data_IF_144007596808
#
_entry.id   IF_144007596808
#
_cell.length_a   1.000
_cell.length_b   1.000
_cell.length_c   1.000
_cell.angle_alpha   90.00
_cell.angle_beta   90.00
_cell.angle_gamma   90.00
#
_symmetry.space_group_name_H-M   'P 1'
#
loop_
_entity.id
_entity.type
_entity.pdbx_description
1 polymer ?
#
# COMPACT_ATOMS: atom_id res chain seq x y z
N UNK A 1 41.74 -10.87 -8.38
CA UNK A 1 41.18 -10.95 -7.18
C UNK A 1 40.20 -9.72 -6.94
N UNK A 2 41.23 -8.79 -6.81
CA UNK A 2 40.54 -6.87 -6.54
C UNK A 2 38.94 -6.44 -7.61
N UNK A 3 39.32 -7.27 -8.93
CA UNK A 3 37.69 -6.61 -9.49
C UNK A 3 37.03 -7.60 -9.52
N UNK A 4 36.77 -9.18 -8.79
CA UNK A 4 35.85 -10.08 -8.79
C UNK A 4 34.96 -9.05 -7.26
N UNK A 5 35.55 -8.92 -6.28
CA UNK A 5 35.51 -8.29 -4.95
C UNK A 5 34.11 -7.00 -5.45
N UNK A 6 34.57 -6.14 -5.89
CA UNK A 6 34.26 -5.36 -6.65
C UNK A 6 32.41 -4.59 -6.96
N UNK A 7 32.87 -6.55 -8.14
CA UNK A 7 31.60 -6.67 -9.11
C UNK A 7 31.18 -7.46 -7.61
N UNK A 8 31.20 -8.32 -6.93
CA UNK A 8 30.05 -8.80 -5.97
C UNK A 8 29.50 -7.51 -5.04
N UNK A 9 30.11 -6.85 -4.76
CA UNK A 9 29.47 -5.60 -3.73
C UNK A 9 28.53 -4.58 -4.03
N UNK A 10 28.95 -4.88 -5.58
CA UNK A 10 27.65 -3.77 -6.34
C UNK A 10 26.74 -4.29 -6.96
N UNK A 11 26.61 -5.68 -7.10
CA UNK A 11 25.43 -6.72 -7.16
C UNK A 11 24.82 -6.78 -6.21
N UNK A 12 25.43 -7.07 -5.30
CA UNK A 12 24.54 -6.96 -3.67
C UNK A 12 23.93 -5.91 -2.73
N UNK A 13 24.45 -4.66 -3.46
CA UNK A 13 24.29 -3.40 -3.20
C UNK A 13 22.86 -2.98 -4.01
N UNK A 14 23.01 -3.70 -5.55
CA UNK A 14 21.71 -3.44 -6.27
C UNK A 14 20.89 -4.47 -6.12
N UNK A 15 20.94 -5.47 -5.31
CA UNK A 15 19.98 -6.37 -4.87
C UNK A 15 18.80 -5.94 -4.04
N UNK A 16 19.77 -5.26 -2.90
CA UNK A 16 19.42 -4.56 -1.49
C UNK A 16 18.73 -3.41 -1.82
N UNK A 17 19.03 -2.98 -2.83
CA UNK A 17 18.46 -1.29 -3.25
C UNK A 17 17.06 -2.23 -3.79
N UNK A 18 16.77 -3.00 -4.66
CA UNK A 18 15.51 -3.13 -5.43
C UNK A 18 14.48 -3.82 -4.14
N UNK A 19 14.86 -4.59 -3.13
CA UNK A 19 14.18 -5.15 -1.96
C UNK A 19 13.91 -3.77 -0.87
N UNK A 20 14.85 -2.81 -0.77
CA UNK A 20 14.22 -1.59 -0.19
C UNK A 20 13.28 -0.93 -0.68
N UNK A 21 13.14 -0.94 -2.11
CA UNK A 21 11.66 -0.16 -3.14
C UNK A 21 10.64 -0.91 -3.15
N UNK A 22 10.65 -2.25 -3.33
CA UNK A 22 9.27 -3.02 -3.39
C UNK A 22 8.29 -2.97 -2.25
N UNK A 23 9.00 -2.37 -0.89
CA UNK A 23 8.34 -2.16 0.28
C UNK A 23 7.29 -0.90 0.59
N UNK A 24 7.43 -0.04 -0.49
CA UNK A 24 6.77 1.16 -0.65
C UNK A 24 5.83 1.59 -1.22
N UNK A 25 5.16 0.84 -1.92
CA UNK A 25 4.43 0.99 -3.06
C UNK A 25 3.04 1.60 -2.48
N UNK A 26 2.38 0.85 -1.34
CA UNK A 26 1.36 0.81 -0.70
C UNK A 26 1.45 1.61 0.58
N UNK A 27 0.42 2.36 0.41
CA UNK A 27 0.16 3.67 1.73
C UNK A 27 -1.16 3.39 2.31
N UNK A 28 -1.41 3.82 3.23
CA UNK A 28 -2.32 4.34 3.79
C UNK A 28 -2.29 5.92 3.52
N UNK A 29 -3.76 6.56 2.64
CA UNK A 29 -3.97 7.54 2.05
C UNK A 29 -4.98 8.11 2.72
N UNK A 30 -5.02 9.76 3.85
CA UNK A 30 -5.98 10.18 4.21
C UNK A 30 -6.81 10.82 3.09
N UNK A 31 -8.58 10.93 3.26
CA UNK A 31 -9.17 11.28 2.32
C UNK A 31 -9.95 12.30 2.84
N UNK A 32 -10.39 13.47 2.40
CA UNK A 32 -11.56 14.34 2.96
C UNK A 32 -12.93 13.82 2.75
N UNK A 33 -13.57 14.09 4.10
CA UNK A 33 -14.95 13.91 4.21
C UNK A 33 -15.65 13.67 2.95
N UNK A 34 -15.72 14.89 2.19
CA UNK A 34 -16.70 15.23 0.98
C UNK A 34 -16.17 13.97 -0.12
N UNK A 35 -15.26 12.88 0.07
CA UNK A 35 -14.94 12.38 -1.10
C UNK A 35 -15.38 11.01 -0.65
N UNK A 36 -15.83 11.00 1.04
CA UNK A 36 -16.85 9.40 1.32
C UNK A 36 -18.10 10.30 0.64
N UNK A 37 -18.07 9.91 -1.00
CA UNK A 37 -19.49 9.62 -1.51
C UNK A 37 -19.71 8.29 -1.68
N UNK A 38 -21.19 7.99 -1.73
CA UNK A 38 -21.40 6.26 -1.51
C UNK A 38 -20.70 5.25 -1.89
N UNK A 39 -20.36 5.14 -0.49
CA UNK A 39 -19.96 3.82 0.23
C UNK A 39 -20.62 2.75 -1.09
N UNK A 40 -19.84 2.00 -1.87
CA UNK A 40 -20.49 1.09 -2.47
C UNK A 40 -20.40 -0.02 -1.77
N UNK A 41 -21.35 -0.84 -1.85
CA UNK A 41 -22.12 -2.02 -0.52
C UNK A 41 -20.75 -2.98 -0.67
N UNK A 42 -20.03 -3.33 -1.59
CA UNK A 42 -18.67 -4.18 -2.09
C UNK A 42 -17.94 -3.59 -0.59
N UNK A 43 -17.45 -2.04 -0.21
CA UNK A 43 -16.43 -2.06 0.54
C UNK A 43 -16.74 -2.34 2.27
N UNK A 44 -15.37 -2.83 2.82
CA UNK A 44 -15.53 -3.07 4.06
C UNK A 44 -15.16 -1.78 4.63
N UNK A 45 -16.31 -0.99 6.13
CA UNK A 45 -16.20 -0.06 6.38
C UNK A 45 -15.51 -0.59 8.24
N UNK A 46 -13.72 0.06 8.31
CA UNK A 46 -13.49 -0.38 9.50
C UNK A 46 -13.49 0.95 10.55
N UNK A 47 -14.28 0.70 11.47
CA UNK A 47 -14.45 1.49 12.44
C UNK A 47 -13.29 1.59 13.44
N UNK A 48 -12.62 2.65 14.15
CA UNK A 48 -11.45 3.16 14.82
C UNK A 48 -11.75 4.11 16.03
N UNK A 49 -12.34 3.45 17.27
CA UNK A 49 -13.10 4.35 18.05
C UNK A 49 -11.95 4.02 19.57
N UNK A 50 -11.29 5.40 20.11
CA UNK A 50 -9.91 5.21 20.57
C UNK A 50 -9.27 3.78 20.88
N UNK A 51 -9.26 2.76 21.72
CA UNK A 51 -9.00 1.73 21.89
C UNK A 51 -9.53 0.53 20.85
N UNK A 52 -10.55 0.79 20.17
CA UNK A 52 -11.66 -0.44 19.77
C UNK A 52 -11.42 -0.01 18.25
N UNK A 53 -11.25 -1.24 17.23
CA UNK A 53 -11.61 -1.60 16.20
C UNK A 53 -12.48 -2.48 16.03
N UNK A 54 -13.76 -1.72 15.06
CA UNK A 54 -15.06 -2.38 15.08
C UNK A 54 -15.09 -2.71 13.44
N UNK A 55 -15.99 -3.81 12.85
CA UNK A 55 -16.63 -3.66 11.77
C UNK A 55 -17.74 -2.93 11.51
N UNK A 56 -18.23 -2.52 10.66
CA UNK A 56 -19.90 -1.88 10.20
C UNK A 56 -20.01 -2.37 9.30
N UNK A 57 -20.77 -3.49 9.04
CA UNK A 57 -21.56 -4.53 8.44
C UNK A 57 -22.84 -3.32 7.91
N UNK A 58 -23.06 -3.83 6.25
CA UNK A 58 -24.19 -3.39 5.47
C UNK A 58 -23.99 -1.60 5.44
N UNK A 59 -22.95 -1.29 5.51
CA UNK A 59 -22.58 0.37 5.51
C UNK A 59 -23.60 1.15 4.42
N UNK A 60 -23.89 1.91 5.29
CA UNK A 60 -25.13 2.89 4.32
C UNK A 60 -24.82 4.23 4.28
N UNK A 61 -24.40 5.27 3.43
CA UNK A 61 -23.95 6.31 3.54
C UNK A 61 -25.75 7.60 2.88
N UNK A 62 -26.51 7.95 4.30
CA UNK A 62 -27.66 8.46 3.91
C UNK A 62 -27.45 9.91 3.85
N UNK A 63 -28.15 10.64 3.29
CA UNK A 63 -28.16 12.41 4.02
C UNK A 63 -27.05 12.89 4.73
N UNK A 64 -25.48 12.88 4.91
CA UNK A 64 -24.78 12.89 5.49
C UNK A 64 -24.27 12.05 7.28
N UNK A 65 -25.17 11.06 6.74
CA UNK A 65 -25.03 10.03 8.03
C UNK A 65 -24.35 8.16 7.05
N UNK A 66 -23.67 8.21 8.34
CA UNK A 66 -22.79 6.82 7.55
C UNK A 66 -23.39 5.94 9.46
N UNK A 67 -24.58 4.49 8.13
CA UNK A 67 -25.36 3.88 9.21
C UNK A 67 -24.87 2.29 8.65
N UNK A 68 -25.22 1.40 9.85
CA UNK A 68 -24.64 0.27 9.45
C UNK A 68 -24.62 -0.34 10.84
N UNK A 69 -24.29 -1.55 10.63
CA UNK A 69 -24.85 -3.10 12.08
C UNK A 69 -23.03 -3.19 12.68
N UNK A 70 -22.85 -2.56 14.12
CA UNK A 70 -21.36 -2.80 14.40
C UNK A 70 -20.86 -4.53 14.83
N UNK A 71 -19.61 -4.87 14.54
CA UNK A 71 -19.34 -6.08 14.73
C UNK A 71 -18.01 -5.95 15.04
N UNK A 72 -17.33 -6.51 16.12
CA UNK A 72 -16.36 -6.96 16.48
C UNK A 72 -15.47 -7.08 14.84
N UNK A 73 -14.38 -6.30 14.90
CA UNK A 73 -13.40 -6.39 14.00
C UNK A 73 -12.38 -7.46 14.30
N UNK A 74 -12.48 -8.80 13.69
CA UNK A 74 -11.83 -9.98 13.77
C UNK A 74 -10.73 -9.84 12.17
N UNK A 75 -9.47 -9.99 12.76
CA UNK A 75 -8.68 -10.00 11.69
C UNK A 75 -8.42 -11.05 10.85
N UNK A 76 -8.82 -11.41 9.78
CA UNK A 76 -8.99 -12.94 9.12
C UNK A 76 -7.38 -12.92 8.19
N UNK A 77 -6.52 -13.07 8.08
CA UNK A 77 -5.44 -13.24 7.21
C UNK A 77 -6.19 -14.16 6.10
N UNK A 78 -6.98 -14.87 6.25
CA UNK A 78 -7.52 -15.96 4.99
C UNK A 78 -8.58 -15.48 4.50
N UNK A 79 -8.49 -14.01 4.65
CA UNK A 79 -9.65 -13.11 3.84
C UNK A 79 -9.34 -13.00 2.27
N UNK A 80 -9.89 -13.61 1.53
CA UNK A 80 -9.97 -13.17 0.13
C UNK A 80 -9.89 -11.44 -0.36
N UNK A 81 -10.10 -10.91 0.79
CA UNK A 81 -10.21 -9.43 0.75
C UNK A 81 -9.34 -8.55 0.42
N UNK A 82 -8.87 -7.81 -0.91
CA UNK A 82 -7.71 -7.09 -1.21
C UNK A 82 -8.34 -5.65 -0.41
N UNK A 83 -6.85 -5.41 0.91
CA UNK A 83 -6.73 -4.10 1.58
C UNK A 83 -7.35 -3.14 1.09
N UNK A 84 -7.73 -2.66 -0.42
CA UNK A 84 -7.98 -1.96 -1.01
C UNK A 84 -9.43 -1.97 -1.06
N UNK A 85 -10.21 -2.86 -0.59
CA UNK A 85 -11.73 -2.44 -0.73
C UNK A 85 -12.21 -2.10 1.27
N UNK A 86 -10.85 -1.98 1.63
CA UNK A 86 -10.82 -1.24 3.13
C UNK A 86 -11.13 -0.12 3.35
N UNK A 87 -12.04 0.89 3.80
CA UNK A 87 -11.99 2.14 4.01
C UNK A 87 -11.97 2.02 5.94
N UNK A 88 -10.65 2.52 6.49
CA UNK A 88 -11.45 3.01 7.96
C UNK A 88 -11.58 4.43 8.18
N UNK A 89 -12.22 4.33 9.20
CA UNK A 89 -13.08 5.56 9.72
C UNK A 89 -12.73 5.88 11.16
N UNK A 90 -12.03 6.71 11.28
CA UNK A 90 -11.53 7.22 12.46
C UNK A 90 -12.26 8.51 13.58
N UNK A 91 -13.02 7.85 14.49
CA UNK A 91 -14.30 8.88 14.66
C UNK A 91 -13.51 9.91 16.15
N UNK A 92 -14.28 10.59 16.00
CA UNK A 92 -14.09 12.15 17.12
C UNK A 92 -13.48 10.82 18.99
N UNK A 93 -12.12 11.57 19.28
CA UNK A 93 -12.47 11.23 20.95
C UNK A 93 -13.45 11.05 21.64
N UNK A 94 -14.24 12.62 21.50
CA UNK A 94 -15.44 12.49 22.13
C UNK A 94 -17.08 11.90 21.74
N UNK A 95 -16.32 11.17 20.57
CA UNK A 95 -18.00 10.14 19.97
C UNK A 95 -18.64 8.98 21.31
N UNK A 96 -19.69 8.72 21.52
CA UNK A 96 -19.77 7.85 22.65
C UNK A 96 -19.26 6.12 22.42
N UNK A 97 -18.36 5.95 23.28
CA UNK A 97 -18.10 4.38 23.10
C UNK A 97 -19.90 3.54 22.34
N UNK A 98 -19.79 2.53 21.29
CA UNK A 98 -19.84 1.44 21.14
C UNK A 98 -20.24 0.49 21.65
N UNK A 99 -21.24 -0.03 22.35
CA UNK A 99 -21.36 -1.45 22.70
C UNK A 99 -21.06 -2.73 21.77
N UNK A 100 -20.60 -3.72 22.10
CA UNK A 100 -20.34 -4.99 20.94
C UNK A 100 -21.32 -5.48 21.23
N UNK A 101 -22.34 -5.19 20.56
CA UNK A 101 -24.15 -6.29 20.78
C UNK A 101 -24.77 -6.42 19.41
N UNK A 102 -23.92 -6.27 17.71
CA UNK A 102 -24.52 -6.09 17.19
C UNK A 102 -25.31 -5.04 16.72
N UNK A 103 -25.70 -3.96 17.37
CA UNK A 103 -26.35 -2.61 17.53
C UNK A 103 -26.38 -1.81 16.14
N UNK A 104 -27.46 -1.26 15.66
CA UNK A 104 -27.60 -0.87 14.87
C UNK A 104 -26.83 0.70 15.23
N UNK A 105 -26.12 1.56 13.85
CA UNK A 105 -25.62 2.92 14.51
C UNK A 105 -26.02 3.90 13.21
N UNK A 106 -25.86 5.14 13.74
CA UNK A 106 -25.92 6.30 12.19
C UNK A 106 -24.98 7.30 13.10
N UNK A 107 -23.54 7.09 12.40
CA UNK A 107 -22.68 8.34 12.65
C UNK A 107 -23.06 9.30 11.72
N UNK A 108 -22.98 10.50 12.37
CA UNK A 108 -22.37 11.79 11.46
C UNK A 108 -21.24 12.02 10.83
N UNK A 109 -21.59 12.37 9.28
CA UNK A 109 -20.13 12.54 9.23
C UNK A 109 -19.15 13.38 9.67
N UNK A 110 -19.75 14.90 10.90
CA UNK A 110 -19.27 15.29 11.61
C UNK A 110 -18.22 15.07 12.50
N UNK A 111 -19.28 13.60 13.07
CA UNK A 111 -18.04 12.97 14.37
C UNK A 111 -17.06 11.97 13.70
N UNK A 112 -16.71 12.01 12.43
CA UNK A 112 -15.77 11.30 11.71
C UNK A 112 -14.52 12.43 12.10
N UNK A 113 -13.31 11.86 12.62
CA UNK A 113 -11.99 12.90 12.54
C UNK A 113 -11.42 12.75 11.55
N UNK A 114 -11.62 11.35 11.12
CA UNK A 114 -10.24 11.22 10.02
C UNK A 114 -10.94 9.70 9.26
N UNK A 115 -10.48 9.47 7.54
CA UNK A 115 -10.86 8.84 6.83
C UNK A 115 -9.68 8.29 6.44
N UNK A 116 -9.56 7.05 6.14
CA UNK A 116 -7.71 6.19 5.49
C UNK A 116 -8.69 5.23 4.26
N UNK A 117 -8.25 5.45 3.25
CA UNK A 117 -8.20 3.99 2.54
C UNK A 117 -6.78 4.16 1.71
N UNK A 118 -6.75 2.20 1.93
CA UNK A 118 -5.75 1.97 1.08
C UNK A 118 -5.38 2.30 -0.37
N UNK A 119 -4.36 3.28 -0.71
CA UNK A 119 -4.23 3.72 -1.99
C UNK A 119 -2.69 3.27 -2.89
N UNK A 120 -3.43 3.14 -3.80
CA UNK A 120 -1.53 2.65 -4.71
C UNK A 120 -0.94 3.93 -5.40
N UNK A 121 0.45 4.08 -4.30
CA UNK A 121 1.58 5.54 -4.81
C UNK A 121 1.77 5.65 -5.82
N UNK A 122 0.65 5.78 -6.72
CA UNK A 122 1.49 5.93 -8.35
C UNK A 122 2.84 6.55 -8.61
N UNK A 123 3.22 7.75 -7.77
CA UNK A 123 4.19 8.57 -7.87
C UNK A 123 5.28 7.27 -7.36
N UNK A 124 5.11 7.46 -5.94
CA UNK A 124 6.55 6.09 -5.85
C UNK A 124 6.65 4.80 -6.60
N UNK A 125 5.20 4.18 -7.15
CA UNK A 125 5.15 3.23 -8.30
C UNK A 125 6.04 3.81 -9.30
N UNK A 126 6.04 4.83 -10.03
CA UNK A 126 6.82 5.43 -11.47
C UNK A 126 8.38 5.75 -10.71
N UNK A 127 8.28 6.01 -10.08
CA UNK A 127 9.77 6.46 -9.62
C UNK A 127 10.40 5.13 -9.23
N UNK A 128 9.98 3.89 -8.67
CA UNK A 128 10.41 2.34 -8.30
C UNK A 128 10.40 1.65 -9.65
N UNK A 129 9.19 2.02 -10.72
CA UNK A 129 9.40 1.62 -11.81
C UNK A 129 11.14 2.34 -12.61
N UNK A 130 11.39 3.24 -12.81
CA UNK A 130 12.37 4.28 -13.37
C UNK A 130 13.84 3.88 -12.55
N UNK A 131 13.81 3.48 -10.95
CA UNK A 131 14.75 3.27 -10.68
C UNK A 131 15.62 1.62 -11.31
N UNK A 132 13.92 0.83 -10.74
CA UNK A 132 14.15 -0.07 -11.59
C UNK A 132 14.88 -0.32 -13.06
N UNK A 133 14.48 0.44 -14.02
CA UNK A 133 14.84 0.57 -15.59
C UNK A 133 16.10 0.63 -15.28
N UNK A 134 16.66 2.19 -14.35
CA UNK A 134 17.81 2.63 -14.53
C UNK A 134 19.24 1.19 -14.76
N UNK A 135 18.67 0.35 -13.43
CA UNK A 135 19.58 -0.48 -13.09
C UNK A 135 19.87 -1.84 -14.13
N UNK A 136 18.39 -1.99 -15.24
CA UNK A 136 18.55 -2.84 -16.20
C UNK A 136 19.55 -2.23 -17.35
N UNK A 137 19.61 -0.86 -17.71
CA UNK A 137 20.15 -0.35 -18.28
C UNK A 137 21.92 -0.18 -17.86
N UNK A 138 22.13 -0.35 -16.89
CA UNK A 138 23.58 -0.44 -16.36
C UNK A 138 24.03 -2.22 -16.34
N UNK A 139 22.94 -3.10 -15.78
CA UNK A 139 23.40 -4.81 -16.36
C UNK A 139 23.47 -4.50 -17.60
N UNK A 140 22.47 -4.37 -18.88
CA UNK A 140 22.64 -4.52 -20.36
C UNK A 140 24.02 -3.84 -20.27
N UNK A 141 24.71 -2.76 -20.50
CA UNK A 141 25.44 -1.59 -20.92
C UNK A 141 26.76 -2.84 -20.51
N UNK A 142 26.90 -2.87 -19.31
CA UNK A 142 27.93 -3.91 -18.73
C UNK A 142 28.55 -5.21 -19.28
N UNK A 143 27.44 -6.16 -19.56
CA UNK A 143 26.82 -7.23 -20.20
C UNK A 143 27.60 -6.68 -21.69
N UNK A 144 26.87 -6.15 -22.64
CA UNK A 144 27.48 -5.91 -23.68
C UNK A 144 29.05 -5.02 -23.92
N UNK A 145 29.81 -4.28 -22.45
CA UNK A 145 30.96 -4.20 -22.98
C UNK A 145 32.04 -5.32 -22.28
N UNK A 146 31.39 -6.07 -21.62
CA UNK A 146 32.18 -7.45 -21.12
C UNK A 146 32.36 -8.41 -22.88
N UNK A 147 31.33 -8.25 -23.86
CA UNK A 147 30.94 -9.30 -25.13
C UNK A 147 32.03 -8.48 -25.76
N UNK A 148 31.88 -7.15 -25.32
CA UNK A 148 32.99 -6.50 -26.49
C UNK A 148 34.42 -6.59 -25.99
N UNK A 149 34.68 -6.84 -24.97
CA UNK A 149 36.10 -7.27 -24.74
C UNK A 149 36.20 -8.35 -24.63
N UNK A 150 35.63 -9.34 -24.52
CA UNK A 150 35.90 -10.65 -25.09
C UNK A 150 35.79 -10.92 -26.87
N UNK A 151 35.03 -10.19 -27.39
CA UNK A 151 35.36 -10.45 -28.91
C UNK A 151 36.36 -9.93 -29.15
N UNK A 152 37.13 -8.50 -29.02
CA UNK A 152 38.24 -8.22 -29.08
C UNK A 152 39.12 -8.98 -28.93
N UNK A 153 39.45 -9.63 -27.79
CA UNK A 153 40.40 -10.97 -27.94
C UNK A 153 40.53 -11.99 -28.31
N UNK A 154 39.03 -12.58 -29.16
CA UNK A 154 39.60 -13.55 -30.40
C UNK A 154 40.02 -13.00 -31.08
N UNK A 155 39.71 -11.61 -32.14
CA UNK A 155 40.32 -11.08 -33.34
C UNK A 155 42.30 -11.26 -33.23
N UNK A 156 42.68 -10.74 -32.04
CA UNK A 156 44.16 -11.18 -32.07
C UNK A 156 44.61 -11.79 -31.98
N UNK A 157 44.40 -13.09 -31.50
CA UNK A 157 44.50 -14.87 -31.40
C UNK A 157 45.08 -15.26 -33.30
N UNK A 158 44.44 -14.57 -33.90
CA UNK A 158 44.87 -14.98 -35.53
C UNK A 158 45.62 -14.68 -36.11
#
# INVERSE_FOLDING_TARGET
MKTATVRFKTVSLLTLFFFLQACTVHALKTIPKEELKEIQSDKIVILHQSDKTLLLYNPILFEGELSGIIKPYIPDDNRNISRYDEIHIYLNIFYPEFSINDEKVSIKIEDIDKIEIFDFNTKKAALNLSAGFGVLILIASGILIWAMQTGKTEDYKK
#
